data_IF_779085894351
#
_entry.id   IF_779085894351
#
_cell.length_a   1.000
_cell.length_b   1.000
_cell.length_c   1.000
_cell.angle_alpha   90.00
_cell.angle_beta   90.00
_cell.angle_gamma   90.00
#
_symmetry.space_group_name_H-M   'P 1'
#
loop_
_entity.id
_entity.type
_entity.pdbx_description
1 polymer ?
#
# COMPACT_ATOMS: atom_id res chain seq x y z
N UNK A 1 21.61 -57.41 19.56
CA UNK A 1 20.24 -56.89 19.71
C UNK A 1 19.84 -56.20 18.71
N UNK A 2 19.00 -56.76 17.42
CA UNK A 2 18.27 -56.01 16.51
C UNK A 2 16.86 -54.88 16.98
N UNK A 3 17.16 -53.67 16.56
CA UNK A 3 16.19 -53.01 16.93
C UNK A 3 15.29 -52.89 15.62
N UNK A 4 14.05 -53.21 15.47
CA UNK A 4 13.29 -53.63 14.65
C UNK A 4 12.37 -51.96 14.80
N UNK A 5 12.60 -50.93 13.74
CA UNK A 5 11.75 -49.76 13.93
C UNK A 5 10.38 -49.96 13.33
N UNK A 6 8.84 -49.20 13.71
CA UNK A 6 8.06 -49.80 13.38
C UNK A 6 7.81 -48.60 12.37
N UNK A 7 6.67 -49.69 11.26
CA UNK A 7 6.07 -49.07 9.72
C UNK A 7 5.13 -47.72 10.08
N UNK A 8 5.68 -46.39 9.35
CA UNK A 8 5.16 -45.23 9.12
C UNK A 8 3.94 -45.71 8.89
N UNK A 9 2.41 -45.04 9.15
CA UNK A 9 0.97 -45.16 8.72
C UNK A 9 1.26 -44.32 7.73
N UNK A 10 0.23 -44.30 6.48
CA UNK A 10 0.37 -43.10 5.53
C UNK A 10 -0.96 -41.98 6.27
N UNK A 11 -0.40 -40.82 6.13
CA UNK A 11 -0.94 -39.64 6.20
C UNK A 11 -1.83 -39.37 5.69
N UNK A 12 -3.40 -39.20 5.41
CA UNK A 12 -4.51 -39.00 4.41
C UNK A 12 -4.16 -37.59 4.34
N UNK A 13 -4.29 -37.20 3.29
CA UNK A 13 -4.30 -35.49 3.19
C UNK A 13 -5.84 -35.22 3.37
N UNK A 14 -6.20 -33.78 4.26
CA UNK A 14 -6.91 -32.89 4.18
C UNK A 14 -7.31 -32.31 2.45
N UNK A 15 -8.62 -33.13 1.58
CA UNK A 15 -8.79 -32.00 0.58
C UNK A 15 -9.19 -30.78 0.95
N UNK A 16 -8.77 -30.23 -0.36
CA UNK A 16 -9.15 -28.36 -0.38
C UNK A 16 -10.47 -28.56 -0.56
N UNK A 17 -11.23 -27.76 -0.84
CA UNK A 17 -12.18 -27.25 -1.19
C UNK A 17 -12.30 -26.29 -2.19
N UNK A 18 -12.43 -26.52 -3.18
CA UNK A 18 -12.72 -25.27 -4.07
C UNK A 18 -14.29 -25.25 -4.20
N UNK A 19 -14.55 -23.78 -3.48
CA UNK A 19 -15.50 -23.18 -3.41
C UNK A 19 -15.22 -21.46 -3.69
N UNK A 20 -15.38 -20.97 -5.09
CA UNK A 20 -15.48 -19.97 -5.08
C UNK A 20 -16.99 -19.35 -5.08
N UNK A 21 -17.07 -18.19 -4.41
CA UNK A 21 -18.84 -17.37 -4.54
C UNK A 21 -18.46 -16.17 -4.40
N UNK A 22 -18.05 -15.32 -5.29
CA UNK A 22 -17.97 -14.02 -5.34
C UNK A 22 -19.52 -13.66 -5.39
N UNK A 23 -20.30 -13.09 -4.52
CA UNK A 23 -21.89 -12.08 -4.68
C UNK A 23 -21.50 -10.89 -4.16
N UNK A 24 -21.47 -10.73 -5.58
CA UNK A 24 -21.72 -9.15 -5.90
C UNK A 24 -23.64 -8.98 -5.49
N UNK A 25 -23.17 -8.39 -3.96
CA UNK A 25 -24.41 -7.52 -3.60
C UNK A 25 -24.69 -6.41 -4.37
N UNK A 26 -25.46 -6.33 -5.21
CA UNK A 26 -25.99 -4.68 -5.76
C UNK A 26 -27.07 -4.30 -4.05
N UNK A 27 -26.17 -2.98 -4.23
CA UNK A 27 -27.27 -2.35 -3.42
C UNK A 27 -27.57 -1.07 -3.52
N UNK A 28 -28.96 -1.66 -4.17
CA UNK A 28 -30.13 -0.49 -4.87
C UNK A 28 -30.39 0.22 -3.63
N UNK A 29 -30.53 1.41 -3.94
CA UNK A 29 -31.21 2.40 -3.14
C UNK A 29 -32.36 2.54 -3.04
N UNK A 30 -33.00 1.98 -1.43
CA UNK A 30 -34.47 1.93 -1.29
C UNK A 30 -34.65 3.08 -0.08
N UNK A 31 -35.08 4.56 -0.72
CA UNK A 31 -35.26 5.23 0.59
C UNK A 31 -36.94 4.85 1.22
N UNK A 32 -37.28 5.01 2.25
CA UNK A 32 -37.99 5.41 3.14
C UNK A 32 -37.94 4.83 4.34
N UNK A 33 -37.58 5.70 5.56
CA UNK A 33 -38.22 5.82 7.23
C UNK A 33 -37.24 6.09 8.13
N UNK A 34 -38.26 7.38 8.66
CA UNK A 34 -37.93 8.11 9.90
C UNK A 34 -36.29 8.28 10.44
N UNK A 35 -36.24 9.25 10.82
CA UNK A 35 -36.07 10.38 11.62
C UNK A 35 -35.12 9.52 12.57
N UNK A 36 -33.72 9.63 12.65
CA UNK A 36 -32.27 10.46 13.43
C UNK A 36 -31.22 10.57 12.76
N UNK A 37 -31.72 10.60 11.53
CA UNK A 37 -29.71 10.55 11.17
C UNK A 37 -28.83 11.76 11.20
N UNK A 38 -27.91 11.08 12.22
CA UNK A 38 -27.25 12.58 12.34
C UNK A 38 -26.14 12.33 11.05
N UNK A 39 -26.86 12.78 9.74
CA UNK A 39 -25.85 12.79 8.71
C UNK A 39 -25.31 14.70 9.17
N UNK A 40 -24.07 14.74 9.45
CA UNK A 40 -23.31 15.36 9.75
C UNK A 40 -23.56 16.90 8.74
N UNK A 41 -23.98 18.05 9.17
CA UNK A 41 -24.28 18.78 8.44
C UNK A 41 -23.21 19.44 7.95
N UNK A 42 -23.29 20.02 6.73
CA UNK A 42 -21.88 20.40 5.60
C UNK A 42 -21.13 21.06 6.02
N UNK A 43 -21.54 22.28 7.36
CA UNK A 43 -20.86 22.79 8.86
C UNK A 43 -20.16 22.13 9.24
N UNK A 44 -20.73 21.33 9.90
CA UNK A 44 -20.15 20.52 10.74
C UNK A 44 -18.67 19.96 10.19
N UNK A 45 -19.24 18.98 9.31
CA UNK A 45 -17.65 18.62 8.19
C UNK A 45 -16.75 19.64 7.81
N UNK A 46 -17.48 20.59 7.70
CA UNK A 46 -15.93 21.65 7.44
C UNK A 46 -15.11 22.14 8.37
N UNK A 47 -15.98 21.88 9.61
CA UNK A 47 -15.32 22.28 10.68
C UNK A 47 -14.39 21.41 11.33
N UNK A 48 -14.94 19.79 11.20
CA UNK A 48 -14.21 18.73 11.50
C UNK A 48 -12.67 19.01 10.34
N UNK A 49 -13.02 19.19 8.99
CA UNK A 49 -11.77 19.19 8.24
C UNK A 49 -10.51 20.56 8.36
N UNK A 50 -11.27 21.72 9.23
CA UNK A 50 -10.29 22.53 9.33
C UNK A 50 -9.42 22.10 10.59
N UNK A 51 -10.13 21.60 11.66
CA UNK A 51 -9.65 20.67 12.88
C UNK A 51 -8.22 19.44 12.23
N UNK A 52 -8.78 18.98 11.30
CA UNK A 52 -8.11 17.94 11.19
C UNK A 52 -6.58 18.39 10.55
N UNK A 53 -6.96 19.31 10.11
CA UNK A 53 -5.65 19.91 9.20
C UNK A 53 -4.59 20.53 10.01
N UNK A 54 -5.35 21.00 11.51
CA UNK A 54 -4.48 21.41 12.70
C UNK A 54 -4.18 20.01 13.15
N UNK A 55 -4.57 19.66 13.50
CA UNK A 55 -4.08 18.25 14.32
C UNK A 55 -2.82 17.16 13.42
N UNK A 56 -2.92 17.85 11.86
CA UNK A 56 -2.15 16.84 11.18
C UNK A 56 -0.63 17.59 10.68
N UNK A 57 -0.48 18.44 11.66
CA UNK A 57 0.46 19.43 11.65
C UNK A 57 2.13 18.90 11.94
N UNK A 58 2.53 19.00 10.75
CA UNK A 58 3.95 18.20 10.92
C UNK A 58 4.74 18.82 11.87
N UNK A 59 5.62 17.90 12.30
CA UNK A 59 6.65 17.77 13.78
C UNK A 59 5.59 18.38 14.81
N UNK A 60 4.12 18.59 15.06
CA UNK A 60 3.89 18.74 16.50
C UNK A 60 2.88 17.57 16.50
N UNK A 61 3.12 17.31 18.00
CA UNK A 61 1.98 16.34 18.76
C UNK A 61 1.01 17.24 18.88
N UNK A 62 0.03 16.29 18.67
CA UNK A 62 -1.83 16.91 19.21
C UNK A 62 -1.45 17.27 20.43
N UNK A 63 -1.97 18.16 21.39
CA UNK A 63 -2.79 18.38 22.65
C UNK A 63 -3.75 17.78 22.73
N UNK A 64 -4.02 17.18 24.12
CA UNK A 64 -4.73 16.00 24.72
C UNK A 64 -6.60 17.50 24.36
N UNK A 65 -6.19 18.50 24.33
CA UNK A 65 -7.37 19.71 24.39
C UNK A 65 -7.57 20.09 22.49
N UNK A 66 -6.88 19.84 21.60
CA UNK A 66 -6.90 20.07 20.56
C UNK A 66 -7.44 18.19 20.07
N UNK A 67 -6.96 16.81 20.78
CA UNK A 67 -7.72 15.59 20.17
C UNK A 67 -9.16 15.94 20.90
N UNK A 68 -9.32 16.63 21.93
CA UNK A 68 -11.09 16.59 22.58
C UNK A 68 -11.92 17.44 21.37
N UNK A 69 -11.50 18.49 20.91
CA UNK A 69 -11.90 19.28 19.93
C UNK A 69 -12.12 18.22 18.70
N UNK A 70 -11.45 17.77 18.38
CA UNK A 70 -11.12 16.57 16.77
C UNK A 70 -11.76 15.71 17.66
N UNK A 71 -12.16 14.99 18.23
CA UNK A 71 -13.24 13.99 18.58
C UNK A 71 -14.76 14.37 18.62
N UNK A 72 -14.65 15.54 19.25
CA UNK A 72 -16.49 16.49 19.57
C UNK A 72 -16.84 17.08 18.01
N UNK A 73 -15.66 16.89 16.71
CA UNK A 73 -16.45 17.40 15.72
C UNK A 73 -16.24 15.90 14.92
N UNK A 74 -15.71 14.58 15.39
CA UNK A 74 -15.74 13.60 14.36
C UNK A 74 -16.95 13.43 13.94
N UNK A 75 -17.47 12.80 12.58
CA UNK A 75 -18.48 12.12 11.88
C UNK A 75 -18.42 11.32 12.57
N UNK A 76 -20.05 10.37 12.65
CA UNK A 76 -20.33 9.55 13.14
C UNK A 76 -19.89 8.34 12.16
N UNK A 77 -19.41 8.15 11.10
CA UNK A 77 -18.44 7.44 10.49
C UNK A 77 -17.22 6.40 10.96
N UNK A 78 -16.95 7.73 11.26
CA UNK A 78 -15.18 8.09 12.06
C UNK A 78 -15.01 8.14 13.52
N UNK A 79 -16.55 8.38 14.01
CA UNK A 79 -16.10 8.78 15.56
C UNK A 79 -15.92 7.51 16.51
N UNK A 80 -15.38 6.35 16.26
CA UNK A 80 -15.10 4.90 16.91
C UNK A 80 -13.71 4.99 16.74
N UNK A 81 -12.99 5.05 15.14
CA UNK A 81 -11.65 5.24 15.54
C UNK A 81 -11.08 6.55 16.17
N UNK A 82 -11.69 8.20 15.85
CA UNK A 82 -11.00 8.97 16.47
C UNK A 82 -10.96 8.98 17.95
N UNK A 83 -12.20 8.30 18.50
CA UNK A 83 -12.39 7.74 20.03
C UNK A 83 -10.96 6.89 20.20
N UNK A 84 -10.45 6.00 19.46
CA UNK A 84 -9.49 4.85 20.04
C UNK A 84 -8.16 5.94 20.35
N UNK A 85 -7.91 6.63 19.20
CA UNK A 85 -6.56 7.60 19.02
C UNK A 85 -6.75 8.23 20.07
N UNK A 86 -7.89 8.67 20.40
CA UNK A 86 -7.43 9.79 21.81
C UNK A 86 -7.53 9.09 22.78
N UNK A 87 -7.96 7.92 22.86
CA UNK A 87 -7.48 6.97 24.50
C UNK A 87 -6.25 6.59 23.95
N UNK A 88 -5.78 6.45 23.06
CA UNK A 88 -4.27 6.04 23.49
C UNK A 88 -3.32 6.78 23.45
N UNK A 89 -3.99 8.52 23.18
CA UNK A 89 -2.89 9.62 23.61
C UNK A 89 -3.26 9.72 25.02
N UNK A 90 -4.51 9.82 25.53
CA UNK A 90 -5.03 9.95 27.18
C UNK A 90 -4.02 9.16 27.61
N UNK A 91 -3.71 8.20 27.55
CA UNK A 91 -2.73 6.91 28.35
C UNK A 91 -1.78 7.72 28.86
N UNK A 92 -1.00 8.66 28.23
CA UNK A 92 0.04 9.33 28.06
C UNK A 92 1.29 8.74 27.83
N UNK A 93 1.23 7.52 27.39
CA UNK A 93 2.50 6.79 26.29
C UNK A 93 3.01 7.87 25.37
N UNK A 94 4.16 7.05 25.22
CA UNK A 94 5.16 7.55 24.15
C UNK A 94 4.50 7.52 22.94
N UNK A 95 4.47 9.17 22.37
CA UNK A 95 3.67 8.62 20.77
C UNK A 95 4.12 7.58 19.62
N UNK A 96 5.78 7.07 19.98
CA UNK A 96 6.01 6.29 19.55
C UNK A 96 5.53 4.99 20.12
N UNK A 97 4.80 4.97 20.79
CA UNK A 97 4.40 3.59 21.42
C UNK A 97 3.02 3.28 21.19
N UNK A 98 2.46 4.64 21.40
CA UNK A 98 0.77 4.78 20.43
C UNK A 98 0.62 4.40 19.57
N UNK A 99 1.59 4.74 18.18
CA UNK A 99 1.86 4.14 16.83
C UNK A 99 1.92 2.94 16.68
N UNK A 100 2.44 2.36 18.03
CA UNK A 100 2.98 0.77 17.66
C UNK A 100 1.87 -0.61 17.93
N UNK A 101 0.50 0.45 18.38
CA UNK A 101 -0.64 -0.53 18.87
C UNK A 101 -1.51 -1.07 17.56
N UNK A 102 -1.34 -2.21 16.97
CA UNK A 102 -2.97 -2.36 15.93
C UNK A 102 -4.04 -1.60 15.48
N UNK A 103 -4.33 -1.80 16.63
CA UNK A 103 -5.98 -1.38 16.64
C UNK A 103 -5.86 0.76 16.65
N UNK A 104 -4.55 1.13 17.00
CA UNK A 104 -4.40 2.59 16.82
C UNK A 104 -4.24 2.68 15.02
N UNK A 105 -3.04 1.68 14.92
CA UNK A 105 -3.09 1.78 13.21
C UNK A 105 -4.09 1.69 12.34
N UNK A 106 -4.97 0.71 12.76
CA UNK A 106 -6.01 0.49 11.98
C UNK A 106 -6.81 1.65 12.09
N UNK A 107 -7.07 2.24 13.31
CA UNK A 107 -7.75 3.31 13.45
C UNK A 107 -7.47 4.58 12.40
N UNK A 108 -6.16 5.06 12.82
CA UNK A 108 -5.48 6.06 11.55
C UNK A 108 -5.77 6.13 10.25
N UNK A 109 -5.56 4.83 10.04
CA UNK A 109 -5.66 4.28 8.52
C UNK A 109 -7.35 4.68 8.04
N UNK A 110 -8.33 4.29 9.10
CA UNK A 110 -9.63 5.12 8.38
C UNK A 110 -10.10 6.15 8.76
N UNK A 111 -9.33 6.76 9.69
CA UNK A 111 -9.42 8.08 9.62
C UNK A 111 -8.61 9.11 8.74
N UNK A 112 -7.40 8.66 8.00
CA UNK A 112 -7.15 9.38 7.13
C UNK A 112 -7.35 8.82 5.77
N UNK A 113 -8.13 7.64 5.65
CA UNK A 113 -8.95 7.74 4.14
C UNK A 113 -9.92 8.30 4.21
N UNK A 114 -10.52 8.71 5.29
CA UNK A 114 -11.89 9.87 5.41
C UNK A 114 -11.30 11.03 5.44
N UNK A 115 -10.53 11.74 6.12
CA UNK A 115 -9.88 12.84 5.31
C UNK A 115 -9.42 12.94 4.23
N UNK A 116 -8.72 11.84 3.59
CA UNK A 116 -8.30 12.69 2.10
C UNK A 116 -9.46 12.42 0.92
N UNK A 117 -10.89 11.61 1.11
CA UNK A 117 -11.86 11.43 0.51
C UNK A 117 -13.04 12.76 1.00
N UNK A 118 -12.96 13.47 1.92
CA UNK A 118 -14.22 14.04 2.16
C UNK A 118 -13.04 16.01 2.44
N UNK A 119 -12.05 15.90 3.16
CA UNK A 119 -11.05 16.88 3.90
C UNK A 119 -10.04 17.22 2.40
N UNK A 120 -9.98 16.78 1.50
CA UNK A 120 -8.64 16.25 0.89
C UNK A 120 -7.18 17.02 1.48
N UNK A 121 -7.37 16.30 2.77
CA UNK A 121 -5.78 16.09 3.02
C UNK A 121 -5.43 15.09 3.07
N UNK A 122 -4.04 14.85 3.04
CA UNK A 122 -2.74 14.07 2.56
C UNK A 122 -1.90 13.60 3.28
N UNK A 123 -2.10 12.01 3.87
CA UNK A 123 -1.21 11.61 4.54
C UNK A 123 -0.05 12.66 4.65
N UNK A 124 0.57 13.22 6.13
CA UNK A 124 1.79 13.72 5.89
C UNK A 124 2.99 12.81 5.78
N UNK A 125 3.80 13.07 4.45
CA UNK A 125 5.18 12.05 4.13
C UNK A 125 6.10 12.32 5.30
N UNK A 126 6.56 11.27 5.26
CA UNK A 126 7.98 10.61 5.63
C UNK A 126 8.81 11.47 5.13
N UNK A 127 9.59 12.76 5.42
CA UNK A 127 10.37 13.83 4.29
C UNK A 127 10.09 15.59 4.57
N UNK A 128 9.16 15.73 4.89
CA UNK A 128 8.73 17.37 4.63
C UNK A 128 9.03 18.00 5.18
N UNK A 129 9.48 17.90 7.03
CA UNK A 129 9.87 18.26 7.81
C UNK A 129 10.99 19.66 7.83
N UNK A 130 11.82 19.27 6.96
CA UNK A 130 13.65 20.01 6.39
C UNK A 130 13.62 20.74 4.86
N UNK A 131 12.27 21.14 4.38
CA UNK A 131 12.99 21.11 3.15
C UNK A 131 12.28 22.58 3.06
N UNK A 132 13.21 23.18 4.08
CA UNK A 132 13.56 24.73 3.50
C UNK A 132 14.57 25.02 2.47
N UNK A 133 13.79 25.80 1.48
CA UNK A 133 14.58 26.83 0.73
C UNK A 133 16.48 26.12 0.08
N UNK A 134 16.57 25.85 -0.69
CA UNK A 134 17.71 26.28 -1.87
C UNK A 134 17.29 26.61 -3.12
N UNK A 135 17.44 28.16 -3.12
CA UNK A 135 17.11 28.11 -4.62
C UNK A 135 18.97 27.85 -4.99
N UNK A 136 19.02 27.47 -5.95
CA UNK A 136 20.21 27.56 -6.73
C UNK A 136 20.18 27.12 -8.18
N UNK A 137 20.60 28.11 -8.53
CA UNK A 137 20.80 28.65 -10.69
C UNK A 137 21.76 27.90 -10.97
N UNK A 138 22.07 27.05 -11.81
CA UNK A 138 22.71 26.78 -12.91
C UNK A 138 22.29 26.46 -14.33
N UNK A 139 22.73 27.28 -14.83
CA UNK A 139 22.21 27.14 -16.39
C UNK A 139 23.81 26.23 -16.86
N UNK A 140 23.18 25.62 -17.43
CA UNK A 140 24.18 24.31 -18.13
C UNK A 140 23.25 23.55 -19.28
N UNK A 141 23.79 24.34 -20.61
CA UNK A 141 23.47 24.21 -21.94
C UNK A 141 24.38 22.93 -22.35
N UNK A 142 23.35 21.96 -22.67
CA UNK A 142 23.95 20.79 -23.15
C UNK A 142 22.95 19.88 -24.28
N UNK A 143 22.66 20.24 -25.75
CA UNK A 143 22.06 19.72 -26.20
C UNK A 143 20.88 18.56 -26.12
N UNK A 144 19.69 19.82 -26.29
CA UNK A 144 17.96 19.30 -26.30
C UNK A 144 17.74 17.99 -27.21
N UNK A 145 18.09 16.79 -26.78
CA UNK A 145 17.30 15.83 -26.96
C UNK A 145 16.31 15.83 -26.30
N UNK A 146 15.19 16.63 -26.06
CA UNK A 146 13.82 16.87 -25.62
C UNK A 146 13.22 15.57 -26.03
N UNK A 147 13.40 14.30 -25.72
CA UNK A 147 12.08 13.82 -25.41
C UNK A 147 11.18 14.36 -25.20
N UNK A 148 9.82 14.67 -25.62
CA UNK A 148 9.14 15.14 -25.36
C UNK A 148 8.46 13.99 -24.24
N UNK A 149 8.45 14.86 -22.60
CA UNK A 149 7.75 13.67 -21.77
C UNK A 149 6.16 13.61 -22.07
N UNK A 150 6.26 11.81 -21.99
CA UNK A 150 4.29 11.34 -22.26
C UNK A 150 3.62 12.05 -21.43
N UNK A 151 2.44 12.32 -22.14
CA UNK A 151 0.79 12.59 -21.34
C UNK A 151 1.27 11.25 -20.15
N UNK A 152 0.01 11.79 -19.11
CA UNK A 152 -0.08 10.76 -17.98
C UNK A 152 -0.89 9.68 -18.67
N UNK A 153 -1.99 9.84 -19.69
CA UNK A 153 -2.70 8.20 -19.87
C UNK A 153 -1.73 7.82 -20.53
N UNK A 154 -0.52 8.28 -21.45
CA UNK A 154 0.61 7.52 -22.46
C UNK A 154 1.59 6.61 -21.65
N UNK A 155 1.89 7.81 -20.70
CA UNK A 155 2.58 6.74 -19.67
C UNK A 155 2.28 5.87 -18.93
N UNK A 156 0.90 6.01 -18.07
CA UNK A 156 0.13 4.74 -17.97
C UNK A 156 -0.25 3.61 -18.45
N UNK A 157 -0.52 4.11 -20.07
CA UNK A 157 -0.50 2.76 -20.65
C UNK A 157 0.64 2.32 -21.33
N UNK A 158 2.01 2.66 -21.30
CA UNK A 158 3.06 2.32 -21.16
C UNK A 158 3.84 1.33 -20.39
N UNK A 159 3.61 2.08 -18.73
CA UNK A 159 4.11 1.21 -17.88
C UNK A 159 3.02 -0.07 -17.31
N UNK A 160 1.73 -0.29 -17.76
CA UNK A 160 0.39 -1.20 -17.67
C UNK A 160 1.15 -2.43 -18.85
N UNK A 161 1.69 -2.24 -20.25
CA UNK A 161 1.86 -2.31 -20.75
C UNK A 161 3.49 -3.69 -20.30
N UNK A 162 4.76 -2.72 -19.95
CA UNK A 162 6.03 -2.81 -19.29
C UNK A 162 4.99 -3.90 -17.83
N UNK A 163 4.17 -4.16 -16.98
CA UNK A 163 3.59 -4.74 -16.52
C UNK A 163 3.33 -5.77 -16.42
N UNK A 164 2.71 -6.07 -17.68
CA UNK A 164 1.47 -7.17 -18.06
C UNK A 164 2.64 -8.00 -19.05
N UNK A 165 3.69 -7.94 -19.60
CA UNK A 165 4.58 -8.31 -20.05
C UNK A 165 5.81 -9.35 -19.23
N UNK A 166 5.73 -8.62 -17.78
CA UNK A 166 6.68 -8.93 -16.84
C UNK A 166 6.03 -10.29 -16.05
N UNK A 167 4.46 -9.66 -15.93
CA UNK A 167 3.89 -10.68 -15.45
C UNK A 167 3.57 -11.99 -16.03
N UNK A 168 3.41 -11.83 -17.70
CA UNK A 168 3.65 -12.96 -18.12
C UNK A 168 4.81 -14.22 -17.50
N UNK A 169 5.79 -13.34 -17.79
CA UNK A 169 6.79 -13.83 -17.98
C UNK A 169 6.91 -14.71 -16.40
N UNK A 170 6.68 -14.25 -15.25
CA UNK A 170 6.30 -14.67 -14.45
C UNK A 170 5.70 -15.45 -13.55
N UNK A 171 4.36 -15.74 -14.68
CA UNK A 171 3.50 -16.87 -14.53
C UNK A 171 3.80 -18.03 -15.07
N UNK A 172 4.77 -18.14 -16.70
CA UNK A 172 5.64 -18.90 -16.99
C UNK A 172 6.47 -19.14 -16.37
N UNK A 173 7.03 -18.64 -15.23
CA UNK A 173 8.43 -19.52 -15.08
C UNK A 173 7.47 -20.12 -13.27
N UNK A 174 5.92 -19.61 -13.19
CA UNK A 174 5.53 -19.97 -11.77
C UNK A 174 4.97 -21.20 -12.32
N UNK A 175 4.60 -21.48 -13.66
CA UNK A 175 3.71 -22.50 -14.21
C UNK A 175 4.97 -23.78 -14.43
N UNK A 176 5.86 -23.55 -14.76
CA UNK A 176 7.32 -24.79 -15.19
C UNK A 176 7.47 -24.68 -13.14
N UNK A 177 7.69 -23.83 -12.71
CA UNK A 177 8.02 -24.56 -11.08
C UNK A 177 7.13 -25.50 -10.42
N UNK A 178 5.99 -24.45 -10.54
CA UNK A 178 5.43 -25.42 -9.31
C UNK A 178 3.53 -26.22 -10.43
N UNK A 179 3.60 -25.92 -11.74
CA UNK A 179 2.60 -26.98 -12.42
C UNK A 179 2.94 -28.88 -12.65
N UNK A 180 4.00 -29.11 -11.77
CA UNK A 180 4.64 -30.55 -11.78
C UNK A 180 4.04 -31.49 -10.45
N UNK A 181 3.37 -30.43 -9.95
CA UNK A 181 2.54 -31.22 -8.54
C UNK A 181 3.70 -31.98 -7.71
N UNK A 182 4.93 -31.92 -7.99
CA UNK A 182 6.42 -32.20 -7.38
C UNK A 182 6.28 -30.91 -6.40
N UNK A 183 6.56 -30.94 -4.96
CA UNK A 183 6.77 -29.50 -4.36
C UNK A 183 8.65 -29.08 -4.63
N UNK A 184 8.56 -28.21 -5.46
CA UNK A 184 10.17 -27.97 -5.52
C UNK A 184 11.35 -27.95 -4.59
N UNK A 185 12.12 -28.03 -4.58
CA UNK A 185 13.92 -27.93 -3.64
C UNK A 185 13.53 -26.23 -3.26
N UNK A 186 14.28 -26.38 -1.67
CA UNK A 186 14.42 -24.79 -1.33
C UNK A 186 15.62 -24.33 -2.59
N UNK A 187 16.67 -24.43 -3.32
CA UNK A 187 17.32 -24.56 -4.22
C UNK A 187 16.99 -23.89 -5.43
N UNK A 188 15.54 -24.59 -5.94
CA UNK A 188 14.50 -24.46 -6.99
C UNK A 188 14.31 -22.90 -6.15
N UNK A 189 13.68 -22.86 -5.20
CA UNK A 189 12.52 -21.72 -4.77
C UNK A 189 13.68 -20.36 -5.30
N UNK A 190 14.86 -20.70 -4.19
CA UNK A 190 15.66 -19.98 -4.17
C UNK A 190 16.41 -19.18 -5.84
N UNK A 191 16.69 -20.05 -7.12
CA UNK A 191 16.96 -19.18 -8.32
C UNK A 191 15.09 -18.96 -8.81
N UNK A 192 14.03 -19.27 -8.47
CA UNK A 192 12.88 -18.66 -9.41
C UNK A 192 13.01 -17.32 -8.43
N UNK A 193 13.18 -17.15 -7.03
CA UNK A 193 13.15 -15.80 -6.71
C UNK A 193 13.79 -15.37 -7.19
N UNK A 194 15.04 -15.82 -7.77
CA UNK A 194 15.88 -14.77 -8.36
C UNK A 194 15.52 -14.05 -9.36
N UNK A 195 15.16 -15.32 -10.54
CA UNK A 195 14.48 -14.72 -12.02
C UNK A 195 13.18 -14.10 -11.60
N UNK A 196 11.94 -13.92 -10.49
CA UNK A 196 10.99 -13.13 -10.25
C UNK A 196 12.01 -11.63 -9.85
N UNK A 197 12.77 -11.58 -9.37
CA UNK A 197 13.09 -10.45 -8.96
C UNK A 197 14.24 -9.66 -9.61
N UNK A 198 14.91 -10.30 -10.73
CA UNK A 198 15.07 -9.99 -12.03
C UNK A 198 14.37 -9.45 -13.17
N UNK A 199 13.27 -10.12 -13.00
CA UNK A 199 12.38 -9.52 -13.66
C UNK A 199 11.63 -8.35 -13.34
N UNK A 200 11.02 -8.23 -12.16
CA UNK A 200 10.25 -7.25 -11.77
C UNK A 200 11.75 -5.85 -11.74
N UNK A 201 12.78 -5.80 -11.58
CA UNK A 201 14.26 -4.94 -11.46
C UNK A 201 13.80 -4.31 -13.02
N UNK A 202 13.67 -5.50 -14.57
CA UNK A 202 13.62 -4.83 -15.46
C UNK A 202 12.51 -4.12 -15.80
N UNK A 203 11.48 -4.47 -15.03
CA UNK A 203 9.88 -3.79 -15.11
C UNK A 203 10.35 -2.14 -14.67
N UNK A 204 10.74 -2.51 -13.19
CA UNK A 204 11.57 -0.88 -12.69
C UNK A 204 12.27 0.03 -13.20
N UNK A 205 12.88 -0.47 -14.27
CA UNK A 205 14.02 0.06 -15.27
C UNK A 205 13.44 0.55 -16.48
N UNK A 206 12.52 -0.13 -16.94
CA UNK A 206 12.19 0.13 -17.92
C UNK A 206 10.83 1.20 -17.68
N UNK A 207 10.00 1.40 -16.76
CA UNK A 207 9.14 2.19 -16.13
C UNK A 207 9.76 3.58 -16.09
N UNK A 208 11.04 3.97 -15.34
CA UNK A 208 12.02 4.89 -14.99
C UNK A 208 12.21 5.38 -16.37
N UNK A 209 12.75 4.77 -17.46
CA UNK A 209 13.08 5.31 -18.27
C UNK A 209 11.92 5.69 -19.58
N UNK A 210 10.59 5.78 -19.10
CA UNK A 210 9.34 6.09 -19.69
C UNK A 210 9.40 7.80 -19.68
N UNK A 211 9.87 8.32 -18.84
CA UNK A 211 10.15 9.96 -18.38
C UNK A 211 8.66 10.36 -18.31
N UNK A 212 8.38 10.51 -16.80
CA UNK A 212 6.67 10.82 -16.55
C UNK A 212 6.30 12.00 -16.97
N UNK A 213 5.41 12.30 -17.32
CA UNK A 213 5.22 14.07 -17.09
C UNK A 213 5.13 14.54 -15.47
N UNK A 214 5.39 16.22 -15.50
CA UNK A 214 6.21 16.59 -14.66
C UNK A 214 4.95 16.46 -13.28
N UNK A 215 3.93 16.32 -13.80
CA UNK A 215 2.74 15.91 -12.48
C UNK A 215 3.01 14.87 -11.94
N UNK A 216 3.51 13.80 -12.99
CA UNK A 216 3.23 12.66 -11.91
C UNK A 216 4.69 11.77 -11.41
N UNK A 217 6.15 12.96 -11.64
CA UNK A 217 7.17 12.81 -11.48
C UNK A 217 7.15 11.92 -10.45
N UNK A 218 7.14 13.09 -9.16
CA UNK A 218 7.18 12.54 -7.99
C UNK A 218 6.47 10.85 -7.19
N UNK A 219 5.49 10.98 -7.65
CA UNK A 219 4.63 10.08 -7.27
C UNK A 219 5.15 8.68 -7.84
N UNK A 220 6.22 9.02 -9.42
CA UNK A 220 6.41 7.73 -9.72
C UNK A 220 7.63 7.27 -9.51
N UNK A 221 8.08 8.09 -8.97
CA UNK A 221 9.80 8.48 -8.41
C UNK A 221 9.29 7.38 -6.93
N UNK A 222 8.44 7.56 -5.94
CA UNK A 222 8.28 7.17 -5.06
C UNK A 222 7.63 5.69 -5.21
N UNK A 223 6.65 5.65 -6.10
CA UNK A 223 6.34 4.33 -6.53
C UNK A 223 7.60 3.37 -6.94
N UNK A 224 8.52 3.79 -7.27
CA UNK A 224 9.57 3.26 -8.12
C UNK A 224 10.47 2.49 -6.96
N UNK A 225 10.44 3.37 -5.87
CA UNK A 225 11.52 3.28 -5.11
C UNK A 225 11.10 2.18 -3.98
N UNK A 226 9.52 2.39 -3.94
CA UNK A 226 8.46 1.59 -2.74
C UNK A 226 8.94 0.29 -3.66
N UNK A 227 8.89 0.11 -4.86
CA UNK A 227 9.23 -1.56 -5.37
C UNK A 227 10.40 -1.82 -5.57
N UNK A 228 11.53 -0.92 -5.30
CA UNK A 228 13.08 -1.01 -5.15
C UNK A 228 12.97 -1.73 -3.67
N UNK A 229 12.31 -1.27 -2.64
CA UNK A 229 12.57 -1.49 -1.19
C UNK A 229 11.67 -3.01 -1.05
N UNK A 230 10.87 -3.22 -2.17
CA UNK A 230 10.00 -4.32 -2.31
C UNK A 230 10.61 -5.61 -2.36
N UNK A 231 11.77 -5.86 -3.57
CA UNK A 231 12.68 -6.14 -4.07
C UNK A 231 13.84 -6.67 -3.20
N UNK A 232 14.18 -5.67 -2.03
CA UNK A 232 15.44 -5.88 -0.91
C UNK A 232 14.63 -7.09 -0.30
N UNK A 233 13.56 -6.36 0.25
CA UNK A 233 13.14 -7.22 1.63
C UNK A 233 12.48 -8.29 0.70
N UNK A 234 11.99 -9.02 -0.06
CA UNK A 234 11.84 -9.88 -0.76
C UNK A 234 13.29 -11.07 -0.68
N UNK A 235 14.37 -10.54 -1.39
CA UNK A 235 15.39 -11.42 -0.90
C UNK A 235 16.16 -11.21 0.17
N UNK A 236 15.74 -10.22 1.33
CA UNK A 236 15.85 -10.97 2.54
C UNK A 236 15.15 -11.58 3.07
N UNK A 237 13.54 -12.16 2.70
CA UNK A 237 13.10 -13.47 2.92
C UNK A 237 13.90 -14.65 2.83
N UNK A 238 14.22 -14.82 1.33
CA UNK A 238 14.84 -16.27 0.62
C UNK A 238 13.46 -17.23 0.50
N UNK A 239 13.85 -18.25 0.82
CA UNK A 239 12.50 -19.09 0.57
C UNK A 239 11.11 -18.78 1.23
N UNK A 240 11.10 -18.29 2.28
CA UNK A 240 10.20 -17.72 3.27
C UNK A 240 8.72 -17.14 2.44
N UNK A 241 9.56 -15.96 1.42
CA UNK A 241 8.66 -15.37 0.27
C UNK A 241 7.55 -16.84 -0.42
N UNK A 242 7.85 -17.60 -0.08
CA UNK A 242 6.72 -18.30 -1.38
C UNK A 242 6.01 -19.40 -0.12
N UNK A 243 5.62 -18.74 1.04
CA UNK A 243 5.26 -18.99 1.98
C UNK A 243 3.53 -18.75 1.77
N UNK A 244 2.70 -19.03 1.21
CA UNK A 244 1.41 -18.28 1.16
C UNK A 244 0.44 -17.96 2.81
N UNK A 245 1.50 -18.26 3.96
CA UNK A 245 0.88 -18.16 5.09
C UNK A 245 1.68 -16.61 5.57
N UNK A 246 2.77 -16.26 5.04
CA UNK A 246 3.55 -15.18 5.30
C UNK A 246 3.13 -13.85 4.93
N UNK A 247 3.41 -12.75 5.67
CA UNK A 247 3.10 -11.17 4.81
C UNK A 247 3.75 -11.25 3.60
N UNK A 248 3.12 -10.71 2.73
CA UNK A 248 4.66 -10.38 1.41
C UNK A 248 4.65 -9.06 0.84
N UNK A 249 5.92 -9.09 1.04
CA UNK A 249 6.40 -7.53 1.54
C UNK A 249 6.79 -6.70 0.36
N UNK A 250 6.72 -7.45 -0.53
CA UNK A 250 7.13 -7.12 -1.83
C UNK A 250 6.09 -5.80 -2.10
N UNK A 251 4.82 -5.52 -1.78
CA UNK A 251 3.74 -5.03 -2.89
C UNK A 251 2.54 -4.15 -2.11
N UNK A 252 2.58 -4.54 -1.26
CA UNK A 252 1.06 -3.58 -0.04
C UNK A 252 1.66 -1.88 -0.70
N UNK A 253 2.84 -1.19 -0.57
CA UNK A 253 2.59 0.41 -0.49
C UNK A 253 3.08 1.35 -2.56
N UNK A 254 3.67 -0.45 -2.85
CA UNK A 254 4.38 0.13 -4.19
C UNK A 254 2.71 -0.56 -5.16
N UNK A 255 1.96 -1.79 -4.93
CA UNK A 255 0.53 -1.85 -5.75
C UNK A 255 -0.49 -0.31 -4.62
N UNK A 256 -0.41 0.21 -3.94
CA UNK A 256 -1.05 1.25 -3.45
C UNK A 256 -0.87 2.21 -4.55
N UNK A 257 0.68 2.83 -4.25
CA UNK A 257 0.80 4.07 -5.77
C UNK A 257 0.57 3.36 -6.81
N UNK A 258 0.60 2.35 -7.77
CA UNK A 258 0.55 2.35 -8.81
C UNK A 258 -0.80 2.45 -9.12
N UNK A 259 -1.80 1.84 -8.19
CA UNK A 259 -3.17 1.79 -8.01
C UNK A 259 -3.93 3.65 -8.56
N UNK A 260 -3.03 3.90 -7.53
CA UNK A 260 -3.80 5.22 -7.02
C UNK A 260 -3.17 6.50 -8.98
N UNK A 261 -2.31 5.26 -9.97
CA UNK A 261 -1.56 6.62 -10.85
C UNK A 261 -2.49 5.77 -11.96
N UNK A 262 -3.00 4.67 -11.61
CA UNK A 262 -3.74 3.78 -12.62
C UNK A 262 -3.15 2.73 -13.45
N UNK A 263 -1.87 2.15 -12.96
CA UNK A 263 -1.08 1.37 -13.73
C UNK A 263 -1.52 0.02 -12.71
N UNK A 264 -2.59 -0.42 -13.30
CA UNK A 264 -3.23 -1.55 -12.41
C UNK A 264 -2.92 -2.78 -12.77
N UNK A 265 -1.91 -3.13 -14.01
CA UNK A 265 -1.15 -4.10 -14.12
C UNK A 265 0.16 -4.72 -13.10
N UNK A 266 0.13 -3.29 -12.55
CA UNK A 266 1.46 -3.35 -11.79
C UNK A 266 1.11 -3.38 -10.31
N UNK A 267 -0.37 -3.70 -9.98
CA UNK A 267 -0.47 -3.54 -8.53
C UNK A 267 -0.99 -4.83 -8.23
#
# INVERSE_FOLDING_TARGET
>A
MLTVHPANAPRRSPGWPIAAAIVVASLAFVACGDDDDGSASTTDLTAFCAKAAETNQPGTVPTPELLAEYQALAPGEIADPVAVLVEAFAAGDDPAVVFSDPDVVAAVEQITVFESQQCGLEPPQPGDADAERTESTATGSAADDTSAALSEEAFVAEANAICAEGNAEIEALAAETFGSGTPPTDEQLLDVLDQVLANVNTQIEAIDALAPPAELAATVDEWLSAGRSGLDAARAQGTAFFDPTGENPISAEANRLATALGATECA
#
